data_IF_435073199204
#
_entry.id   IF_435073199204
#
_cell.length_a   1.000
_cell.length_b   1.000
_cell.length_c   1.000
_cell.angle_alpha   90.00
_cell.angle_beta   90.00
_cell.angle_gamma   90.00
#
_symmetry.space_group_name_H-M   'P 1'
#
loop_
_entity.id
_entity.type
_entity.pdbx_description
1 polymer ?
#
# COMPACT_ATOMS: atom_id res chain seq x y z
N UNK A 1 3.78 -2.69 11.36
CA UNK A 1 4.37 -1.56 11.47
C UNK A 1 3.39 -0.36 12.40
N UNK A 2 3.75 0.41 13.12
CA UNK A 2 2.94 2.07 13.94
C UNK A 2 4.06 2.84 13.60
N UNK A 3 3.00 3.83 13.21
CA UNK A 3 4.06 5.34 13.13
C UNK A 3 2.96 6.49 14.19
N UNK A 4 3.91 7.02 14.96
CA UNK A 4 3.37 7.99 16.03
C UNK A 4 2.85 9.44 15.14
N UNK A 5 1.69 9.53 15.35
CA UNK A 5 1.57 10.78 14.72
C UNK A 5 1.90 12.09 15.12
N UNK A 6 2.14 12.22 16.40
CA UNK A 6 2.44 13.04 16.95
C UNK A 6 4.23 13.55 16.21
N UNK A 7 5.02 13.06 15.35
CA UNK A 7 5.57 13.35 14.72
C UNK A 7 5.54 14.46 13.56
N UNK A 8 4.55 14.68 13.32
CA UNK A 8 4.14 15.30 12.25
C UNK A 8 4.26 16.96 12.73
N UNK A 9 4.21 17.42 14.21
CA UNK A 9 4.13 18.58 14.84
C UNK A 9 6.24 18.76 14.46
N UNK A 10 6.66 17.95 14.07
CA UNK A 10 8.07 18.09 13.51
C UNK A 10 8.25 18.71 12.14
N UNK A 11 7.26 18.50 11.62
CA UNK A 11 7.21 19.24 9.93
C UNK A 11 7.04 20.39 10.13
N UNK A 12 7.83 21.29 8.53
CA UNK A 12 7.86 22.62 8.35
C UNK A 12 6.51 22.62 8.69
N UNK A 13 5.75 24.08 8.97
CA UNK A 13 4.83 24.32 9.13
C UNK A 13 3.68 24.30 8.27
N UNK A 14 4.19 24.55 7.02
CA UNK A 14 3.22 24.56 5.52
C UNK A 14 2.56 23.03 5.30
N UNK A 15 3.73 21.81 5.51
CA UNK A 15 3.37 20.69 5.68
C UNK A 15 2.59 20.32 6.61
N UNK A 16 2.58 20.89 8.10
CA UNK A 16 1.70 20.31 8.86
C UNK A 16 0.26 20.44 8.75
N UNK A 17 -0.25 21.74 7.99
CA UNK A 17 -1.33 22.04 7.51
C UNK A 17 -1.87 21.63 6.00
N UNK A 18 -1.13 21.26 5.26
CA UNK A 18 -1.39 20.78 4.12
C UNK A 18 -1.73 19.35 3.52
N UNK A 19 -0.23 19.04 4.23
CA UNK A 19 0.19 17.13 3.66
C UNK A 19 0.46 16.82 4.88
N UNK A 20 0.24 17.08 5.98
CA UNK A 20 0.77 15.88 6.97
C UNK A 20 0.38 14.57 6.90
N UNK A 21 -0.94 14.09 6.85
CA UNK A 21 -0.87 13.12 6.75
C UNK A 21 -0.37 12.14 5.45
N UNK A 22 -0.58 12.83 4.42
CA UNK A 22 0.23 12.30 2.77
C UNK A 22 1.53 11.88 3.27
N UNK A 23 1.96 12.94 4.15
CA UNK A 23 3.69 13.08 4.35
C UNK A 23 3.80 11.63 5.55
N UNK A 24 2.83 11.29 6.43
CA UNK A 24 2.84 10.13 7.17
C UNK A 24 3.12 8.91 7.06
N UNK A 25 1.56 9.01 5.66
CA UNK A 25 1.28 7.79 4.79
C UNK A 25 2.18 7.22 4.45
N UNK A 26 2.99 8.18 3.46
CA UNK A 26 3.84 7.63 2.24
C UNK A 26 5.19 7.35 2.65
N UNK A 27 5.53 8.25 4.15
CA UNK A 27 6.77 7.97 4.97
C UNK A 27 6.80 6.42 5.21
N UNK A 28 5.48 5.93 5.49
CA UNK A 28 5.19 4.36 6.16
C UNK A 28 4.71 3.76 5.04
N UNK A 29 4.63 3.54 4.09
CA UNK A 29 4.44 3.18 2.81
C UNK A 29 5.96 2.74 2.51
N UNK A 30 6.84 3.49 2.46
CA UNK A 30 8.07 3.58 2.12
C UNK A 30 8.63 2.19 2.55
N UNK A 31 8.74 2.82 4.05
CA UNK A 31 9.48 2.26 4.47
C UNK A 31 8.78 0.47 5.23
N UNK A 32 7.60 0.40 4.30
CA UNK A 32 7.02 -0.88 4.50
C UNK A 32 7.63 -1.86 3.51
N UNK A 33 7.78 -1.15 2.04
CA UNK A 33 8.21 -1.20 0.62
C UNK A 33 9.77 -2.10 0.91
N UNK A 34 10.42 -0.85 1.60
CA UNK A 34 11.83 -1.78 1.65
C UNK A 34 11.96 -2.70 2.79
N UNK A 35 10.75 -3.06 3.62
CA UNK A 35 10.92 -4.32 4.53
C UNK A 35 10.38 -5.30 3.15
N UNK A 36 9.76 -5.24 2.80
CA UNK A 36 9.33 -6.35 1.87
C UNK A 36 10.34 -6.55 0.56
N UNK A 37 10.87 -5.57 0.46
CA UNK A 37 12.06 -5.65 -0.58
C UNK A 37 13.23 -6.93 0.30
N UNK A 38 14.00 -6.38 1.49
CA UNK A 38 14.24 -7.14 2.27
C UNK A 38 13.99 -8.53 2.67
N UNK A 39 12.88 -8.90 2.49
CA UNK A 39 11.84 -10.16 2.84
C UNK A 39 12.33 -10.91 1.49
N UNK A 40 12.01 -10.46 0.23
CA UNK A 40 12.38 -10.85 -0.59
C UNK A 40 13.81 -11.49 -0.77
N UNK A 41 14.63 -10.67 -0.93
CA UNK A 41 16.03 -10.79 -0.90
C UNK A 41 16.34 -12.32 -0.07
N UNK A 42 16.00 -12.26 1.18
CA UNK A 42 16.36 -13.13 2.52
C UNK A 42 15.41 -14.79 1.73
N UNK A 43 14.90 -14.95 0.33
CA UNK A 43 13.84 -15.83 -0.14
C UNK A 43 13.33 -15.88 0.59
N UNK A 44 12.68 -15.31 1.44
CA UNK A 44 11.07 -15.26 2.05
C UNK A 44 10.22 -14.66 1.56
N UNK A 45 8.93 -15.66 1.86
CA UNK A 45 7.97 -14.56 1.17
C UNK A 45 6.97 -13.45 2.24
N UNK A 46 6.95 -12.69 1.92
CA UNK A 46 6.05 -10.92 2.05
C UNK A 46 4.60 -11.26 2.05
N UNK A 47 3.14 -10.68 3.02
CA UNK A 47 2.28 -10.52 2.76
C UNK A 47 2.05 -9.24 3.49
N UNK A 48 1.17 -8.24 2.38
CA UNK A 48 0.73 -6.81 3.47
C UNK A 48 -0.96 -7.11 3.73
N UNK A 49 -0.97 -7.00 5.28
CA UNK A 49 -2.29 -7.53 5.54
C UNK A 49 -3.19 -6.41 5.97
N UNK A 50 -3.34 -5.08 4.84
CA UNK A 50 -4.09 -4.38 5.38
C UNK A 50 -5.24 -3.73 6.07
N UNK A 51 -5.96 -4.76 6.12
CA UNK A 51 -6.80 -5.26 7.02
C UNK A 51 -7.08 -4.68 8.26
N UNK A 52 -5.68 -4.46 8.87
CA UNK A 52 -5.44 -4.50 10.36
C UNK A 52 -5.42 -3.56 11.31
N UNK A 53 -5.60 -1.82 9.45
CA UNK A 53 -5.42 -0.57 9.88
C UNK A 53 -7.10 -0.24 9.51
N UNK A 54 -8.17 -1.22 9.45
CA UNK A 54 -9.63 -0.90 9.73
C UNK A 54 -9.40 -0.40 11.71
N UNK A 55 -10.64 0.44 11.61
CA UNK A 55 -10.63 0.75 12.99
C UNK A 55 -10.50 0.40 14.11
N UNK A 56 -11.61 -0.88 13.58
CA UNK A 56 -12.14 -1.84 14.92
C UNK A 56 -11.54 -3.15 15.03
N UNK A 57 -10.14 -3.36 13.93
CA UNK A 57 -9.07 -4.26 13.72
C UNK A 57 -8.17 -3.91 14.63
N UNK A 58 -7.70 -2.66 14.28
CA UNK A 58 -6.53 -2.00 15.24
C UNK A 58 -6.80 -1.70 16.51
N UNK A 59 -7.86 -1.24 16.88
CA UNK A 59 -8.60 -1.14 18.40
C UNK A 59 -8.09 -2.52 18.99
N UNK A 60 -8.50 -3.33 18.43
CA UNK A 60 -8.51 -4.96 19.11
C UNK A 60 -6.69 -5.31 18.81
N UNK A 61 -6.27 -4.88 18.33
CA UNK A 61 -5.01 -5.25 18.27
C UNK A 61 -3.58 -4.30 19.10
N UNK A 62 -4.04 -3.85 18.77
CA UNK A 62 -3.62 -2.41 20.13
C UNK A 62 -4.02 -3.22 21.45
N UNK A 63 -4.91 -3.13 21.76
CA UNK A 63 -5.47 -3.76 23.35
C UNK A 63 -4.82 -4.85 23.59
N UNK A 64 -4.72 -5.91 22.39
CA UNK A 64 -4.25 -7.45 22.92
C UNK A 64 -2.46 -7.37 22.37
N UNK A 65 -1.81 -6.42 22.15
CA UNK A 65 -0.63 -6.35 21.76
C UNK A 65 0.25 -5.15 22.68
N UNK A 66 -0.82 -4.28 24.04
CA UNK A 66 -0.40 -3.56 24.49
C UNK A 66 0.26 -1.88 23.66
N UNK A 67 0.08 -1.78 22.85
CA UNK A 67 0.10 -0.59 21.24
C UNK A 67 -0.52 0.31 22.02
N UNK A 68 0.45 1.62 22.59
CA UNK A 68 -0.29 2.82 22.76
C UNK A 68 -1.24 3.53 21.94
N UNK A 69 -2.23 4.24 22.45
CA UNK A 69 -3.43 4.28 21.44
C UNK A 69 -2.89 5.80 20.27
N UNK A 70 -1.78 6.50 20.89
CA UNK A 70 -1.39 7.61 20.16
C UNK A 70 -0.71 6.94 18.57
N UNK A 71 -0.14 5.76 18.77
CA UNK A 71 0.64 4.99 17.86
C UNK A 71 -0.13 4.46 16.44
N UNK A 72 -0.39 5.08 15.36
CA UNK A 72 -1.59 4.51 13.95
C UNK A 72 -0.88 3.39 13.31
N UNK A 73 -1.39 2.31 14.01
CA UNK A 73 -1.10 0.88 13.07
C UNK A 73 -1.44 1.22 11.34
N UNK A 74 -0.30 1.25 10.26
CA UNK A 74 -0.52 1.39 9.22
C UNK A 74 -0.62 0.23 8.70
N UNK A 75 0.26 -0.73 8.40
CA UNK A 75 -0.38 -2.01 7.93
C UNK A 75 0.64 -3.28 9.13
N UNK A 76 0.72 -4.02 8.63
CA UNK A 76 1.44 -5.80 9.00
C UNK A 76 1.60 -6.60 8.12
N UNK A 77 3.06 -6.50 7.74
CA UNK A 77 4.19 -7.59 7.30
C UNK A 77 3.94 -9.10 7.82
N UNK A 78 3.36 -9.78 7.11
CA UNK A 78 3.32 -11.60 7.59
C UNK A 78 4.76 -11.85 6.50
N UNK A 79 5.19 -12.45 7.26
CA UNK A 79 6.72 -13.20 7.22
C UNK A 79 6.92 -14.45 7.17
N UNK A 80 7.40 -15.33 6.52
CA UNK A 80 7.71 -16.96 5.97
C UNK A 80 8.53 -17.41 4.95
N UNK A 81 8.80 -18.58 5.20
CA UNK A 81 9.16 -19.27 3.82
C UNK A 81 8.30 -19.59 3.19
N UNK A 82 8.23 -19.39 1.78
CA UNK A 82 6.90 -19.56 1.06
C UNK A 82 6.47 -21.09 0.59
N UNK A 83 5.76 -21.72 0.99
CA UNK A 83 5.41 -23.15 0.52
C UNK A 83 4.66 -23.13 -0.96
N UNK A 84 4.18 -21.88 -1.81
CA UNK A 84 3.96 -21.05 -3.10
C UNK A 84 4.35 -20.77 -3.81
N UNK A 85 4.50 -20.99 -5.04
CA UNK A 85 4.62 -19.35 -6.10
C UNK A 85 3.45 -19.00 -6.45
N UNK A 86 3.35 -17.29 -6.04
CA UNK A 86 2.03 -16.31 -6.42
C UNK A 86 1.96 -16.76 -8.27
N UNK A 87 0.52 -16.24 -8.56
CA UNK A 87 0.10 -15.95 -9.55
C UNK A 87 0.86 -14.64 -9.84
N UNK A 88 0.86 -14.61 -11.19
CA UNK A 88 1.34 -13.25 -11.64
C UNK A 88 0.33 -11.72 -11.18
N UNK A 89 0.67 -10.92 -10.38
CA UNK A 89 -0.47 -10.28 -10.26
C UNK A 89 -1.03 -9.59 -11.99
N UNK A 90 -1.88 -9.70 -11.97
CA UNK A 90 -2.84 -8.70 -13.33
C UNK A 90 -2.29 -7.25 -13.20
N UNK A 91 -1.36 -6.92 -14.23
CA UNK A 91 -0.81 -5.48 -14.37
C UNK A 91 -0.96 -5.28 -15.54
N UNK A 92 -1.09 -3.82 -15.61
CA UNK A 92 -1.19 -3.04 -17.40
C UNK A 92 0.36 -3.03 -17.56
N UNK A 93 0.35 -3.04 -19.15
CA UNK A 93 1.67 -3.20 -19.87
C UNK A 93 2.69 -1.48 -19.51
N UNK A 94 3.47 -2.29 -19.44
CA UNK A 94 4.79 -0.83 -19.05
C UNK A 94 3.75 0.50 -19.96
N UNK A 95 4.48 0.26 -21.39
CA UNK A 95 3.72 1.25 -22.46
C UNK A 95 2.75 2.07 -22.26
N UNK A 96 1.96 1.56 -20.96
CA UNK A 96 0.53 2.28 -20.98
C UNK A 96 0.42 2.99 -19.75
N UNK A 97 1.70 2.73 -18.98
CA UNK A 97 1.80 3.62 -17.81
C UNK A 97 3.09 4.69 -17.86
N UNK A 98 3.78 4.15 -18.52
CA UNK A 98 5.13 5.28 -19.01
C UNK A 98 4.77 6.67 -19.63
N UNK A 99 4.56 7.93 -19.10
CA UNK A 99 4.66 8.94 -20.05
C UNK A 99 6.10 9.67 -20.15
N UNK A 100 6.79 9.80 -21.23
CA UNK A 100 8.09 10.20 -21.37
C UNK A 100 7.72 12.06 -22.02
N UNK A 101 8.74 12.67 -20.84
CA UNK A 101 8.53 14.31 -20.88
C UNK A 101 7.38 15.20 -20.17
N UNK A 102 6.16 14.60 -20.78
CA UNK A 102 4.82 14.75 -20.04
C UNK A 102 3.45 14.18 -20.44
N UNK A 103 2.61 13.80 -19.85
CA UNK A 103 1.32 13.04 -19.75
C UNK A 103 0.98 13.25 -21.82
N UNK A 104 1.09 12.08 -22.15
CA UNK A 104 0.83 11.68 -23.16
C UNK A 104 -0.83 11.20 -23.27
N UNK A 105 -1.80 12.02 -23.82
CA UNK A 105 -3.05 11.91 -24.15
C UNK A 105 -3.55 10.90 -24.97
N UNK A 106 -2.69 10.46 -25.81
CA UNK A 106 -3.34 9.11 -26.64
C UNK A 106 -3.62 7.94 -25.30
N UNK A 107 -2.94 7.74 -24.12
CA UNK A 107 -3.06 7.25 -23.04
C UNK A 107 -4.51 7.54 -22.39
N UNK A 108 -4.88 8.29 -22.62
CA UNK A 108 -5.92 8.87 -21.73
C UNK A 108 -7.27 7.76 -22.01
N UNK A 109 -7.40 7.85 -20.90
CA UNK A 109 -8.73 6.25 -20.49
C UNK A 109 -10.11 7.29 -20.58
N UNK A 110 -10.98 7.01 -21.14
CA UNK A 110 -11.97 7.83 -20.55
C UNK A 110 -12.89 7.01 -19.36
N UNK A 111 -14.31 6.80 -19.41
CA UNK A 111 -14.91 6.71 -18.09
C UNK A 111 -15.58 5.35 -19.15
N UNK A 112 -16.00 4.97 -20.05
CA UNK A 112 -15.51 3.66 -20.84
C UNK A 112 -14.61 2.81 -20.49
N UNK A 113 -13.27 3.06 -21.37
CA UNK A 113 -12.54 2.12 -20.94
C UNK A 113 -12.77 1.79 -19.78
N UNK A 114 -12.59 2.78 -18.74
CA UNK A 114 -12.40 2.05 -16.94
C UNK A 114 -13.63 1.55 -16.89
N UNK A 115 -14.44 1.11 -17.34
CA UNK A 115 -15.45 0.81 -16.75
C UNK A 115 -15.46 -0.76 -17.27
N UNK A 116 -14.92 -0.65 -18.60
CA UNK A 116 -14.47 -2.18 -19.78
C UNK A 116 -13.28 -2.75 -18.59
N UNK A 117 -12.17 -2.03 -18.50
CA UNK A 117 -10.59 -2.45 -17.55
C UNK A 117 -11.63 -2.68 -16.28
N UNK A 118 -12.59 -2.26 -15.76
CA UNK A 118 -12.65 -2.83 -14.34
C UNK A 118 -13.60 -4.11 -14.73
N UNK A 119 -14.91 -4.55 -15.70
CA UNK A 119 -15.15 -5.47 -16.32
C UNK A 119 -14.25 -6.71 -16.25
N UNK A 120 -12.98 -6.19 -17.16
CA UNK A 120 -12.46 -7.18 -17.43
C UNK A 120 -11.07 -7.68 -16.25
N UNK A 121 -11.01 -6.76 -15.09
CA UNK A 121 -10.58 -7.61 -13.54
C UNK A 121 -11.50 -8.33 -12.81
N UNK A 122 -12.29 -8.29 -13.04
CA UNK A 122 -13.25 -8.50 -12.19
C UNK A 122 -14.13 -10.25 -13.08
N UNK A 123 -14.20 -10.20 -14.24
CA UNK A 123 -13.69 -11.82 -14.96
C UNK A 123 -12.77 -12.20 -14.75
N UNK A 124 -11.38 -11.67 -14.80
CA UNK A 124 -10.10 -12.40 -14.16
C UNK A 124 -10.27 -13.22 -12.81
N UNK A 125 -10.90 -12.48 -11.89
CA UNK A 125 -10.80 -12.48 -10.52
C UNK A 125 -11.74 -13.72 -10.36
N UNK A 126 -12.95 -13.91 -10.98
CA UNK A 126 -14.34 -15.09 -11.11
C UNK A 126 -13.28 -16.71 -11.41
N UNK A 127 -12.55 -16.38 -12.67
CA UNK A 127 -11.61 -17.65 -13.34
C UNK A 127 -10.35 -18.12 -12.22
N UNK A 128 -9.98 -17.41 -11.01
CA UNK A 128 -8.53 -17.84 -10.50
C UNK A 128 -8.67 -18.53 -9.52
#
# INVERSE_FOLDING_TARGET
>A
MCGDTRTKNAYPLYVTLQKGRETFISSLASAFLYMTLAVTTLGLGGQWVSTIASPYVQSLTKDLLGIPKELEIYDMLAVGYPDMEPKPRLMRAQEEIVHYNGYDKTKYRTDQDIKEYIASLNRAKRGS
#
